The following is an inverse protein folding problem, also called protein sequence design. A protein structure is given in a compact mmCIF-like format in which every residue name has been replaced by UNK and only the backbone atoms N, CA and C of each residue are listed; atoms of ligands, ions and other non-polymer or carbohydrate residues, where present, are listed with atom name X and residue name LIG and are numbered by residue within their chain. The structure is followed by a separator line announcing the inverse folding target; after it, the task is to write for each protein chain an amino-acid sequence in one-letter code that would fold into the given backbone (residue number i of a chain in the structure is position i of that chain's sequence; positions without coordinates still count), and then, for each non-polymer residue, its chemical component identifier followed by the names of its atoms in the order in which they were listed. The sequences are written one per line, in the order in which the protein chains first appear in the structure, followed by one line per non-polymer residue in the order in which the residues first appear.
data_IF_575247734066
#
_entry.id   IF_575247734066
#
_cell.length_a   1.000
_cell.length_b   1.000
_cell.length_c   1.000
_cell.angle_alpha   90.00
_cell.angle_beta   90.00
_cell.angle_gamma   90.00
#
_symmetry.space_group_name_H-M   'P 1'
#
loop_
_entity.id
_entity.type
_entity.pdbx_description
1 polymer ?
#
# COMPACT_ATOMS: atom_id res chain seq x y z
N UNK A 1 -5.34 -27.77 13.64
CA UNK A 1 -5.48 -26.40 14.35
C UNK A 1 -5.75 -25.09 14.05
N UNK A 2 -6.85 -24.78 13.41
CA UNK A 2 -7.21 -23.49 13.00
C UNK A 2 -6.93 -22.47 14.13
N UNK A 3 -5.90 -21.97 13.75
CA UNK A 3 -5.88 -20.58 14.92
C UNK A 3 -6.32 -19.23 14.49
N UNK A 4 -7.80 -18.85 15.19
CA UNK A 4 -7.75 -17.86 14.43
C UNK A 4 -7.19 -16.52 14.73
N UNK A 5 -7.07 -15.57 13.29
CA UNK A 5 -5.90 -14.92 13.48
C UNK A 5 -6.73 -13.58 14.19
N UNK A 6 -5.66 -12.87 15.53
CA UNK A 6 -6.17 -12.09 16.30
C UNK A 6 -6.29 -11.18 15.58
N UNK A 7 -7.97 -10.29 15.89
CA UNK A 7 -8.24 -9.04 15.77
C UNK A 7 -8.34 -7.35 16.17
N UNK A 8 -8.26 -6.61 15.86
CA UNK A 8 -8.67 -5.33 16.66
C UNK A 8 -9.62 -4.70 15.96
N UNK A 9 -10.28 -3.46 16.16
CA UNK A 9 -11.19 -2.60 16.08
C UNK A 9 -10.38 -1.22 16.04
N UNK A 10 -10.07 -0.36 15.17
CA UNK A 10 -9.72 0.98 15.11
C UNK A 10 -10.88 1.68 15.02
N UNK A 11 -10.98 3.21 15.38
CA UNK A 11 -11.97 3.89 14.97
C UNK A 11 -11.78 4.65 13.79
N UNK A 12 -10.87 4.18 12.92
CA UNK A 12 -10.79 5.21 11.61
C UNK A 12 -10.69 3.89 10.76
N UNK A 13 -9.80 2.91 10.71
CA UNK A 13 -9.03 2.02 9.80
C UNK A 13 -10.35 1.00 9.77
N UNK A 14 -11.42 0.84 10.96
CA UNK A 14 -11.80 -0.20 11.14
C UNK A 14 -11.57 -1.86 11.64
N UNK A 15 -12.11 -2.92 11.41
CA UNK A 15 -11.45 -4.08 11.65
C UNK A 15 -10.02 -4.66 10.98
N UNK A 16 -9.09 -5.11 11.85
CA UNK A 16 -8.13 -5.36 11.25
C UNK A 16 -7.52 -6.75 11.89
N UNK A 17 -6.71 -7.31 10.87
CA UNK A 17 -6.18 -8.38 11.37
C UNK A 17 -4.58 -8.82 11.08
N UNK A 18 -4.27 -9.35 12.43
CA UNK A 18 -2.96 -9.57 12.51
C UNK A 18 -2.15 -10.47 11.59
N UNK A 19 -1.32 -10.49 10.72
CA UNK A 19 -0.55 -11.33 10.00
C UNK A 19 1.24 -10.87 10.19
N UNK A 20 1.87 -11.75 10.71
CA UNK A 20 3.23 -11.87 10.70
C UNK A 20 3.67 -10.41 10.89
N UNK A 21 3.64 -9.79 11.82
CA UNK A 21 4.53 -8.41 12.20
C UNK A 21 3.14 -7.00 11.47
N UNK A 22 2.79 -7.23 10.76
CA UNK A 22 1.19 -6.35 10.18
C UNK A 22 0.23 -6.56 10.75
N UNK A 23 -1.04 -5.81 10.94
CA UNK A 23 -2.22 -5.21 10.85
C UNK A 23 -2.72 -5.03 9.74
N UNK A 24 -3.63 -6.12 9.01
CA UNK A 24 -4.12 -5.37 7.50
C UNK A 24 -5.68 -5.49 8.09
N UNK A 25 -5.80 -4.45 7.25
CA UNK A 25 -7.48 -4.17 6.71
C UNK A 25 -7.89 -3.85 5.04
N UNK A 26 -9.21 -3.77 5.12
CA UNK A 26 -9.31 -3.34 3.64
C UNK A 26 -10.32 -1.93 3.74
N UNK A 27 -9.72 -1.25 2.84
CA UNK A 27 -10.34 0.35 2.96
C UNK A 27 -10.88 0.55 1.38
N UNK A 28 -12.74 1.00 1.75
CA UNK A 28 -12.91 1.28 0.42
C UNK A 28 -12.38 3.09 0.11
N UNK A 29 -12.24 2.82 -1.09
CA UNK A 29 -11.47 4.15 -1.84
C UNK A 29 -12.22 4.16 -3.04
N UNK A 30 -11.99 5.41 -3.74
CA UNK A 30 -12.84 5.60 -5.31
C UNK A 30 -11.16 5.15 -5.82
N UNK A 31 -9.90 4.92 -5.98
CA UNK A 31 -9.22 3.73 -6.56
C UNK A 31 -9.79 2.00 -6.41
N UNK A 32 -10.93 1.84 -5.41
CA UNK A 32 -11.86 0.47 -5.43
C UNK A 32 -11.23 0.02 -4.30
N UNK A 33 -11.32 -1.06 -3.49
CA UNK A 33 -10.82 -1.49 -2.22
C UNK A 33 -9.49 -2.08 -2.27
N UNK A 34 -8.66 -1.65 -1.50
CA UNK A 34 -7.16 -1.55 -1.45
C UNK A 34 -7.15 -2.36 0.26
N UNK A 35 -6.08 -3.40 -0.03
CA UNK A 35 -5.22 -3.92 0.99
C UNK A 35 -4.57 -2.88 1.97
N UNK A 36 -4.53 -2.57 3.09
CA UNK A 36 -3.96 -1.85 3.90
C UNK A 36 -3.14 -2.64 4.77
N UNK A 37 -1.91 -2.06 5.48
CA UNK A 37 -0.84 -2.77 6.40
C UNK A 37 -0.54 -1.54 7.20
N UNK A 38 -0.51 -1.66 8.28
CA UNK A 38 -0.18 -1.29 9.81
C UNK A 38 0.72 -2.32 10.34
N UNK A 39 2.26 -1.37 10.80
CA UNK A 39 2.96 -1.85 11.69
C UNK A 39 2.67 -2.19 12.70
N UNK A 40 3.17 -3.14 13.37
CA UNK A 40 2.67 -3.61 14.96
C UNK A 40 3.08 -5.11 15.46
N UNK A 41 2.91 -4.96 16.69
CA UNK A 41 2.54 -6.66 17.23
C UNK A 41 1.63 -7.54 17.45
N UNK A 42 1.45 -8.38 17.69
CA UNK A 42 0.39 -9.26 17.91
C UNK A 42 -1.02 -8.70 18.78
N UNK A 43 -0.22 -7.93 19.78
CA UNK A 43 -0.78 -7.24 20.69
C UNK A 43 -1.39 -6.01 20.52
N UNK A 44 -1.05 -4.78 19.39
CA UNK A 44 -1.01 -2.96 19.34
C UNK A 44 -0.56 -3.29 18.39
N UNK A 45 -1.28 -1.74 17.25
CA UNK A 45 -1.06 -0.93 16.30
C UNK A 45 0.39 -0.40 16.51
N UNK A 46 1.62 -0.11 15.48
CA UNK A 46 2.31 1.11 15.90
C UNK A 46 1.46 2.21 15.89
N UNK A 47 1.83 3.44 16.60
CA UNK A 47 1.63 4.78 16.51
C UNK A 47 1.91 5.70 15.50
N UNK A 48 2.68 5.62 14.91
CA UNK A 48 3.18 6.12 13.90
C UNK A 48 2.93 5.50 12.67
N UNK A 49 3.13 4.41 12.29
CA UNK A 49 2.26 3.35 11.17
C UNK A 49 0.61 3.55 11.07
N UNK A 50 0.23 3.43 12.26
CA UNK A 50 -1.28 3.91 11.88
C UNK A 50 -1.59 5.49 11.75
N UNK A 51 -1.05 6.32 12.36
CA UNK A 51 -1.38 7.86 12.57
C UNK A 51 -0.58 8.20 10.78
N UNK A 52 0.37 7.84 10.23
CA UNK A 52 0.57 7.53 9.17
C UNK A 52 -0.73 7.41 7.84
N UNK A 53 -0.86 5.71 8.05
CA UNK A 53 -1.96 5.15 7.37
C UNK A 53 -3.01 6.24 7.12
N UNK A 54 -3.52 6.63 8.41
CA UNK A 54 -4.91 7.65 8.45
C UNK A 54 -4.38 8.95 7.38
N UNK A 55 -3.37 9.84 7.62
CA UNK A 55 -2.77 10.79 7.11
C UNK A 55 -3.04 10.29 5.11
N UNK A 56 -2.50 9.06 5.28
CA UNK A 56 -2.08 8.36 3.24
C UNK A 56 -3.88 8.59 3.23
N UNK A 57 -4.38 7.65 3.75
CA UNK A 57 -5.75 7.27 3.15
C UNK A 57 -6.72 8.65 2.76
N UNK A 58 -6.31 9.90 3.98
CA UNK A 58 -6.90 11.34 3.97
C UNK A 58 -6.82 11.93 2.50
N UNK A 59 -5.42 11.95 2.04
CA UNK A 59 -5.17 12.59 1.07
C UNK A 59 -3.82 11.40 -0.31
N UNK A 60 -5.00 10.27 -0.22
CA UNK A 60 -4.86 9.16 -0.90
C UNK A 60 -4.35 9.40 -2.57
N UNK A 61 -5.20 10.51 -2.86
CA UNK A 61 -5.19 10.81 -4.30
C UNK A 61 -3.83 11.43 -4.50
N UNK A 62 -3.37 12.44 -4.03
CA UNK A 62 -2.13 13.28 -3.99
C UNK A 62 -0.76 11.78 -4.11
N UNK A 63 -1.14 11.13 -3.25
CA UNK A 63 0.30 10.10 -3.17
C UNK A 63 -0.12 9.26 -4.66
N UNK A 64 -1.10 8.80 -4.82
CA UNK A 64 -1.33 7.71 -6.08
C UNK A 64 -0.80 8.22 -7.30
N UNK A 65 -1.11 10.29 -7.53
CA UNK A 65 -0.59 10.87 -8.26
C UNK A 65 1.01 10.86 -8.68
N UNK A 66 1.39 11.12 -7.75
CA UNK A 66 2.82 11.07 -7.24
C UNK A 66 3.52 9.61 -7.73
N UNK A 67 3.08 8.67 -7.20
CA UNK A 67 3.44 7.09 -7.41
C UNK A 67 3.21 6.96 -9.46
N UNK A 68 2.15 7.10 -9.57
CA UNK A 68 1.54 7.11 -11.09
C UNK A 68 2.71 7.77 -12.42
N UNK A 69 3.08 8.97 -11.75
CA UNK A 69 3.94 9.99 -12.25
C UNK A 69 5.03 9.30 -12.41
N UNK A 70 5.20 9.15 -10.81
CA UNK A 70 7.53 8.65 -10.81
C UNK A 70 7.33 7.45 -11.58
N UNK A 71 5.84 6.22 -11.90
CA UNK A 71 6.37 4.96 -12.63
C UNK A 71 6.26 5.48 -14.33
N UNK A 72 5.84 6.17 -14.04
CA UNK A 72 6.00 6.50 -16.27
C UNK A 72 6.66 7.31 -16.06
N UNK A 73 7.76 7.82 -15.49
CA UNK A 73 9.32 8.74 -15.65
C UNK A 73 10.60 7.52 -15.58
N UNK A 74 10.30 6.73 -14.72
CA UNK A 74 11.00 5.63 -14.69
C UNK A 74 10.96 4.33 -15.75
N UNK A 75 12.13 4.70 -16.40
CA UNK A 75 12.49 4.07 -17.70
C UNK A 75 11.56 2.77 -17.81
N UNK A 76 12.34 1.43 -17.38
CA UNK A 76 12.11 0.16 -16.69
C UNK A 76 10.42 0.04 -16.31
N UNK A 77 10.28 0.44 -15.36
CA UNK A 77 8.26 0.69 -14.89
C UNK A 77 7.49 1.12 -16.08
N UNK A 78 7.72 2.00 -16.93
CA UNK A 78 7.26 2.95 -17.94
C UNK A 78 7.48 1.75 -18.67
N UNK A 79 7.89 0.96 -19.82
CA UNK A 79 8.51 -0.35 -20.19
C UNK A 79 7.70 -1.44 -20.37
N UNK A 80 7.61 -1.73 -18.80
CA UNK A 80 7.31 -2.67 -18.11
C UNK A 80 5.29 -2.68 -17.97
N UNK A 81 4.86 -1.63 -17.88
CA UNK A 81 3.69 -0.81 -17.64
C UNK A 81 3.20 -1.12 -19.54
N UNK A 82 3.84 -0.60 -20.50
CA UNK A 82 3.53 -0.71 -21.65
C UNK A 82 2.94 -2.12 -22.16
N UNK A 83 4.11 -2.64 -21.79
CA UNK A 83 3.95 -3.91 -22.32
C UNK A 83 2.65 -5.10 -22.19
N UNK A 84 2.16 -5.08 -21.02
CA UNK A 84 1.29 -5.76 -19.91
C UNK A 84 -0.44 -5.73 -20.81
N UNK A 85 -0.64 -4.21 -21.68
CA UNK A 85 -1.58 -4.26 -22.12
C UNK A 85 -2.83 -4.34 -21.12
N UNK A 86 -2.48 -3.79 -19.79
CA UNK A 86 -3.24 -3.78 -18.62
C UNK A 86 -3.52 -2.40 -18.00
N UNK A 87 -4.87 -1.64 -17.06
CA UNK A 87 -4.41 -1.12 -16.08
C UNK A 87 -3.69 -0.96 -15.01
N UNK A 88 -3.50 0.00 -14.61
CA UNK A 88 -2.53 0.28 -13.37
C UNK A 88 -3.43 0.32 -12.51
N UNK A 89 -3.84 -0.97 -11.38
CA UNK A 89 -4.76 -0.26 -9.71
C UNK A 89 -3.88 -0.63 -8.93
N UNK A 90 -4.11 0.37 -8.07
CA UNK A 90 -4.13 0.65 -6.59
C UNK A 90 -4.42 -1.00 -6.16
N UNK A 91 -3.55 -1.71 -5.02
CA UNK A 91 -3.99 -2.74 -4.83
C UNK A 91 -3.28 -2.87 -3.08
N UNK A 92 -2.47 -2.34 -2.99
CA UNK A 92 -1.96 -1.92 -1.11
C UNK A 92 -1.25 -0.54 -0.92
N UNK A 93 -1.37 -0.25 0.36
CA UNK A 93 -0.76 0.24 1.28
C UNK A 93 0.43 -0.32 2.46
N UNK A 94 1.04 -0.05 2.16
CA UNK A 94 2.01 -0.86 3.51
C UNK A 94 2.74 0.53 4.32
N UNK A 95 2.40 0.86 5.42
CA UNK A 95 2.76 1.82 5.84
C UNK A 95 4.04 1.32 7.26
N UNK A 96 5.08 1.80 7.34
CA UNK A 96 5.99 1.55 8.33
C UNK A 96 5.67 2.33 9.68
N UNK A 97 6.77 1.76 10.57
CA UNK A 97 6.99 2.56 11.87
C UNK A 97 7.75 3.56 11.83
N UNK A 98 8.42 4.04 10.64
CA UNK A 98 9.24 5.37 10.10
C UNK A 98 8.26 6.35 9.63
N UNK A 99 8.32 7.32 10.32
CA UNK A 99 7.70 8.77 9.83
C UNK A 99 7.40 9.56 8.24
N UNK A 100 6.83 9.28 7.22
CA UNK A 100 7.23 9.55 6.08
C UNK A 100 7.62 8.45 5.19
N UNK A 101 7.95 7.11 5.78
CA UNK A 101 8.34 5.91 4.80
C UNK A 101 6.92 5.24 4.90
N UNK A 102 6.80 4.92 3.60
CA UNK A 102 5.42 3.66 3.46
C UNK A 102 5.29 3.32 1.65
N UNK A 103 4.39 2.42 1.39
CA UNK A 103 4.59 1.84 0.20
C UNK A 103 3.16 1.76 -0.47
N UNK A 104 3.41 2.40 -1.80
CA UNK A 104 1.71 1.90 -2.66
C UNK A 104 2.22 0.64 -3.84
N UNK A 105 1.24 -0.12 -3.44
CA UNK A 105 1.49 -1.43 -4.60
C UNK A 105 0.41 -0.87 -5.69
N UNK A 106 1.02 -1.62 -6.98
CA UNK A 106 0.28 -1.28 -8.12
C UNK A 106 -0.16 -2.96 -8.12
N UNK A 107 -1.40 -3.59 -9.04
CA UNK A 107 -1.20 -4.40 -10.04
C UNK A 107 -1.80 -3.93 -11.39
N UNK A 108 -1.93 -5.10 -11.93
CA UNK A 108 -2.55 -4.98 -13.32
C UNK A 108 -3.54 -5.81 -13.53
N UNK A 109 -4.44 -5.17 -14.45
CA UNK A 109 -5.77 -5.91 -14.41
C UNK A 109 -5.62 -7.27 -15.67
N UNK A 110 -4.75 -7.10 -16.57
CA UNK A 110 -4.23 -7.89 -17.58
C UNK A 110 -3.37 -9.22 -17.11
N UNK A 111 -2.45 -8.86 -16.05
CA UNK A 111 -1.62 -9.42 -15.58
C UNK A 111 -1.24 -9.39 -13.90
N UNK A 112 -2.00 -10.50 -12.97
CA UNK A 112 -2.19 -10.44 -11.79
C UNK A 112 -1.27 -10.90 -10.89
N UNK A 113 0.38 -11.59 -11.85
CA UNK A 113 0.95 -11.87 -10.48
C UNK A 113 2.65 -10.28 -10.39
N UNK A 114 1.84 -9.87 -11.73
CA UNK A 114 2.73 -8.28 -11.78
C UNK A 114 2.49 -7.10 -10.56
N UNK A 115 3.39 -6.71 -10.42
CA UNK A 115 3.28 -5.50 -9.72
C UNK A 115 4.59 -4.27 -9.50
N UNK A 116 3.63 -3.12 -9.62
CA UNK A 116 4.52 -2.44 -9.52
C UNK A 116 4.69 -1.58 -7.97
N UNK A 117 5.74 -1.39 -7.46
CA UNK A 117 6.02 -0.69 -5.95
C UNK A 117 6.39 0.59 -6.52
N UNK A 118 5.93 1.45 -5.34
CA UNK A 118 6.80 2.85 -5.24
C UNK A 118 6.58 2.94 -3.91
N UNK A 119 8.04 3.36 -3.38
CA UNK A 119 8.42 3.34 -1.93
C UNK A 119 8.61 5.16 -2.19
N UNK A 120 8.10 5.70 -0.77
CA UNK A 120 7.93 6.87 0.03
C UNK A 120 9.01 7.05 0.84
N UNK A 121 9.67 7.70 0.77
CA UNK A 121 10.62 8.52 2.13
C UNK A 121 10.31 9.82 2.24
N UNK A 122 10.65 11.11 2.74
CA UNK A 122 10.36 11.90 3.49
C UNK A 122 8.98 12.26 2.60
N UNK A 123 7.97 11.55 3.17
CA UNK A 123 6.65 11.91 2.24
C UNK A 123 6.66 12.20 0.15
N UNK A 124 7.75 11.59 -0.33
CA UNK A 124 8.30 11.60 -1.65
C UNK A 124 8.59 10.05 -2.29
N UNK A 125 7.90 10.58 -3.69
CA UNK A 125 8.33 8.88 -4.34
C UNK A 125 10.10 8.93 -4.36
N UNK A 126 10.34 8.00 -3.83
CA UNK A 126 12.30 7.69 -3.30
C UNK A 126 12.73 6.90 -4.71
N UNK A 127 11.78 5.99 -5.08
CA UNK A 127 11.91 4.23 -5.67
C UNK A 127 10.95 4.02 -6.53
N UNK A 128 10.75 3.70 -7.56
CA UNK A 128 10.52 2.37 -7.72
C UNK A 128 11.05 1.00 -8.88
N UNK A 129 9.91 -0.36 -8.43
CA UNK A 129 10.49 -1.16 -9.12
C UNK A 129 9.20 -2.14 -9.57
N UNK A 130 9.52 -3.24 -10.36
CA UNK A 130 8.82 -4.18 -10.58
C UNK A 130 9.04 -5.20 -9.98
N UNK A 131 7.99 -6.33 -9.79
CA UNK A 131 7.68 -7.45 -9.21
C UNK A 131 7.20 -8.59 -10.47
N UNK A 132 7.44 -9.40 -10.85
CA UNK A 132 6.77 -10.83 -11.36
C UNK A 132 6.18 -11.82 -10.46
#
# INVERSE_FOLDING_TARGET
MFWKKPKLTDPHLGELAYSSGSWDTHIETRHGRILASVSGSRRSLDGVSRSQLIAIVGDLDRYHSGAVTAIRMDQFASEWLDGTHGTLELSNIISTNVEGQFSLLFGFSAWPDGTINADFCDWKVKEVWCND
#
